data_IF_328096792319
#
_entry.id   IF_328096792319
#
_cell.length_a   1.000
_cell.length_b   1.000
_cell.length_c   1.000
_cell.angle_alpha   90.00
_cell.angle_beta   90.00
_cell.angle_gamma   90.00
#
_symmetry.space_group_name_H-M   'P 1'
#
loop_
_entity.id
_entity.type
_entity.pdbx_description
1 polymer ?
#
# COMPACT_ATOMS: atom_id res chain seq x y z
N UNK A 1 -28.81 -39.04 -26.84
CA UNK A 1 -28.21 -38.59 -25.14
C UNK A 1 -27.12 -37.63 -25.63
N UNK A 2 -27.74 -36.58 -24.88
CA UNK A 2 -26.86 -35.18 -24.97
C UNK A 2 -25.47 -35.58 -23.92
N UNK A 3 -24.48 -35.18 -24.46
CA UNK A 3 -23.09 -34.90 -23.88
C UNK A 3 -23.36 -33.68 -23.57
N UNK A 4 -23.53 -33.13 -22.36
CA UNK A 4 -22.53 -31.91 -22.43
C UNK A 4 -21.17 -31.83 -22.33
N UNK A 5 -20.33 -30.42 -23.03
CA UNK A 5 -19.51 -30.05 -22.75
C UNK A 5 -19.54 -28.89 -21.25
N UNK A 6 -19.23 -28.55 -20.53
CA UNK A 6 -19.14 -27.66 -19.35
C UNK A 6 -18.02 -27.06 -20.25
N UNK A 7 -17.77 -25.81 -20.83
CA UNK A 7 -16.90 -25.11 -21.02
C UNK A 7 -17.07 -24.43 -19.07
N UNK A 8 -15.54 -24.84 -18.98
CA UNK A 8 -14.67 -24.00 -17.77
C UNK A 8 -14.30 -23.02 -18.18
N UNK A 9 -15.11 -21.91 -17.84
CA UNK A 9 -14.70 -20.18 -17.96
C UNK A 9 -13.53 -19.96 -16.95
N UNK A 10 -12.19 -19.93 -17.00
CA UNK A 10 -10.68 -19.59 -16.49
C UNK A 10 -11.38 -18.25 -16.73
N UNK A 11 -11.40 -17.27 -15.40
CA UNK A 11 -11.41 -16.20 -14.97
C UNK A 11 -9.72 -15.49 -15.23
N UNK A 12 -10.25 -14.99 -16.10
CA UNK A 12 -8.45 -14.28 -16.51
C UNK A 12 -8.60 -12.78 -15.42
N UNK A 13 -8.13 -12.77 -14.38
CA UNK A 13 -8.09 -11.63 -13.64
C UNK A 13 -6.83 -10.75 -14.01
N UNK A 14 -7.48 -9.86 -14.90
CA UNK A 14 -6.96 -9.06 -15.38
C UNK A 14 -6.19 -8.07 -14.32
N UNK A 15 -4.90 -8.57 -13.99
CA UNK A 15 -4.73 -7.33 -13.11
C UNK A 15 -4.23 -6.22 -13.37
N UNK A 16 -4.91 -4.96 -12.35
CA UNK A 16 -5.09 -3.95 -13.20
C UNK A 16 -3.21 -3.00 -13.43
N UNK A 17 -2.68 -2.82 -14.18
CA UNK A 17 -1.73 -2.74 -14.37
C UNK A 17 -1.75 -0.69 -14.26
N UNK A 18 -0.85 -0.32 -13.01
CA UNK A 18 -0.88 1.33 -13.15
C UNK A 18 -0.56 2.24 -14.56
N UNK A 19 -1.41 2.89 -14.61
CA UNK A 19 -0.75 3.87 -16.25
C UNK A 19 0.66 4.35 -16.11
N UNK A 20 1.46 4.06 -17.16
CA UNK A 20 2.54 4.86 -17.21
C UNK A 20 2.29 6.22 -17.20
N UNK A 21 3.19 6.87 -15.37
CA UNK A 21 3.00 8.13 -15.27
C UNK A 21 3.72 9.09 -16.74
N UNK A 22 3.19 9.62 -17.43
CA UNK A 22 3.96 10.12 -18.32
C UNK A 22 4.06 12.06 -17.88
N UNK A 23 5.08 12.45 -17.80
CA UNK A 23 5.84 13.77 -17.49
C UNK A 23 4.83 14.54 -18.23
N UNK A 24 3.51 15.12 -17.32
CA UNK A 24 2.99 16.45 -17.96
C UNK A 24 3.82 17.35 -18.08
N UNK A 25 3.37 17.94 -19.44
CA UNK A 25 4.37 19.54 -18.96
C UNK A 25 2.72 20.66 -18.59
N UNK A 26 3.21 21.47 -17.45
CA UNK A 26 2.51 22.48 -16.75
C UNK A 26 2.05 23.43 -17.84
N UNK A 27 0.46 23.47 -18.38
CA UNK A 27 0.30 24.40 -18.50
C UNK A 27 -0.50 25.08 -17.61
N UNK A 28 0.20 26.39 -16.70
CA UNK A 28 -0.47 27.33 -15.90
C UNK A 28 -1.86 27.55 -16.46
N UNK A 29 -2.30 27.48 -15.64
CA UNK A 29 -3.36 28.46 -15.23
C UNK A 29 -3.97 28.06 -13.35
N UNK A 30 -4.13 29.30 -13.19
CA UNK A 30 -3.95 30.11 -11.70
C UNK A 30 -5.33 29.38 -11.07
N UNK A 31 -5.42 28.41 -10.15
CA UNK A 31 -5.89 28.11 -8.79
C UNK A 31 -5.05 26.98 -7.90
N UNK A 32 -3.75 27.44 -7.60
CA UNK A 32 -3.01 26.66 -7.10
C UNK A 32 -3.64 26.80 -5.30
N UNK A 33 -4.10 25.84 -4.97
CA UNK A 33 -4.42 25.44 -3.82
C UNK A 33 -2.89 25.28 -3.06
N UNK A 34 -2.71 25.55 -1.80
CA UNK A 34 -2.06 25.83 -0.59
C UNK A 34 -1.41 24.50 -0.77
N UNK A 35 -0.20 23.99 -0.55
CA UNK A 35 0.57 22.61 -0.34
C UNK A 35 -0.14 22.08 0.87
N UNK A 36 0.01 21.29 0.69
CA UNK A 36 -1.23 19.88 2.66
C UNK A 36 0.09 20.25 3.31
N UNK A 37 -0.23 20.30 4.46
CA UNK A 37 0.76 20.21 5.71
C UNK A 37 1.01 19.43 6.39
N UNK A 38 2.47 19.50 6.95
CA UNK A 38 2.69 17.89 7.46
C UNK A 38 1.39 17.31 8.50
N UNK A 39 0.71 18.26 8.88
CA UNK A 39 -0.48 18.11 10.28
C UNK A 39 -1.29 17.50 9.22
N UNK A 40 -1.78 17.88 8.46
CA UNK A 40 -2.88 17.45 7.87
C UNK A 40 -2.43 16.09 6.64
N UNK A 41 -1.47 15.63 6.72
CA UNK A 41 -0.56 14.87 6.20
C UNK A 41 -0.92 13.50 7.18
N UNK A 42 -0.34 13.72 8.42
CA UNK A 42 -0.46 12.97 9.34
C UNK A 42 -2.14 12.72 9.67
N UNK A 43 -2.46 13.47 10.24
CA UNK A 43 -3.99 13.04 10.55
C UNK A 43 -4.62 12.78 9.55
N UNK A 44 -4.83 12.86 8.23
CA UNK A 44 -4.90 11.98 7.03
C UNK A 44 -4.29 10.21 7.42
N UNK A 45 -3.22 10.63 7.39
CA UNK A 45 -2.52 8.75 7.53
C UNK A 45 -2.79 8.09 8.88
N UNK A 46 -3.08 9.06 10.29
CA UNK A 46 -4.15 8.04 10.86
C UNK A 46 -5.26 8.04 11.09
N UNK A 47 -6.31 8.67 10.25
CA UNK A 47 -7.50 8.50 9.80
C UNK A 47 -7.91 6.79 8.95
N UNK A 48 -6.71 6.71 8.22
CA UNK A 48 -6.77 5.96 7.25
C UNK A 48 -5.93 4.95 7.65
N UNK A 49 -5.22 4.85 9.20
CA UNK A 49 -4.75 3.91 9.68
C UNK A 49 -5.78 3.03 10.72
N UNK A 50 -7.25 3.95 10.89
CA UNK A 50 -8.04 3.67 12.30
C UNK A 50 -8.72 2.88 11.09
N UNK A 51 -8.76 3.07 9.57
CA UNK A 51 -9.91 2.10 8.78
C UNK A 51 -9.27 1.02 8.86
N UNK A 52 -8.32 0.84 8.42
CA UNK A 52 -7.40 -0.25 8.41
C UNK A 52 -7.68 -1.20 9.87
N UNK A 53 -7.30 -0.26 10.92
CA UNK A 53 -7.81 -1.37 11.96
C UNK A 53 -8.53 -1.90 12.58
N UNK A 54 -9.84 -0.89 11.83
CA UNK A 54 -11.44 -1.36 12.28
C UNK A 54 -11.76 -2.08 11.01
N UNK A 55 -11.30 -2.61 10.11
CA UNK A 55 -11.61 -3.51 8.71
C UNK A 55 -12.47 -2.34 8.15
N UNK A 56 -12.95 -1.39 8.22
CA UNK A 56 -13.60 -0.12 7.29
C UNK A 56 -12.84 -0.08 6.25
N UNK A 57 -12.94 -0.88 5.34
CA UNK A 57 -12.66 -0.99 3.91
C UNK A 57 -13.03 0.14 2.79
N UNK A 58 -14.58 0.18 3.49
CA UNK A 58 -15.30 1.31 2.81
C UNK A 58 -15.02 2.78 3.13
N UNK A 59 -14.52 3.17 4.13
CA UNK A 59 -13.68 4.02 4.48
C UNK A 59 -12.46 4.30 3.65
N UNK A 60 -11.74 3.04 3.82
CA UNK A 60 -10.73 3.10 2.87
C UNK A 60 -10.11 3.35 2.01
N UNK A 61 -10.98 2.90 0.94
CA UNK A 61 -11.67 2.95 -0.55
C UNK A 61 -11.95 4.52 -0.53
N UNK A 62 -12.24 5.13 0.19
CA UNK A 62 -12.50 6.74 0.06
C UNK A 62 -11.48 7.41 0.05
N UNK A 63 -9.98 7.05 0.25
CA UNK A 63 -9.22 8.03 0.11
C UNK A 63 -8.19 7.20 -0.70
N UNK A 64 -8.43 6.29 -1.41
CA UNK A 64 -7.85 5.57 -2.51
C UNK A 64 -7.52 6.98 -3.43
N UNK A 65 -6.50 6.12 -4.12
CA UNK A 65 -6.13 7.63 -5.83
C UNK A 65 -7.31 6.87 -6.76
N UNK A 66 -8.75 8.12 -7.26
CA UNK A 66 -8.91 7.44 -8.09
C UNK A 66 -9.06 7.10 -9.50
N UNK A 67 -7.62 7.41 -9.93
CA UNK A 67 -6.57 7.06 -11.03
C UNK A 67 -5.92 6.28 -11.33
N UNK A 68 -5.31 5.93 -10.18
CA UNK A 68 -3.89 5.25 -10.13
C UNK A 68 -4.17 3.95 -8.98
N UNK A 69 -5.43 3.63 -8.39
CA UNK A 69 -5.47 3.29 -7.36
C UNK A 69 -3.91 3.35 -6.25
N UNK A 70 -4.38 1.84 -5.28
CA UNK A 70 -3.44 1.65 -4.27
C UNK A 70 -2.31 0.56 -4.35
N UNK A 71 -0.96 1.18 -4.86
CA UNK A 71 -0.06 -0.02 -4.62
C UNK A 71 0.29 -0.78 -3.50
N UNK A 72 0.16 -1.82 -3.42
CA UNK A 72 0.41 -2.98 -2.19
C UNK A 72 2.27 -3.51 -2.17
N UNK A 73 2.84 -3.01 -1.26
CA UNK A 73 4.50 -4.15 -1.10
C UNK A 73 4.53 -4.57 0.05
N UNK A 74 4.74 -5.64 -0.03
CA UNK A 74 4.88 -6.81 1.32
C UNK A 74 6.10 -6.08 1.96
N UNK A 75 7.24 -5.68 1.30
CA UNK A 75 8.55 -5.23 1.93
C UNK A 75 8.95 -3.55 1.44
N UNK A 76 9.97 -3.40 2.08
CA UNK A 76 10.41 -2.11 1.52
C UNK A 76 10.62 -1.47 0.27
N UNK A 77 11.01 -2.76 -1.12
CA UNK A 77 11.26 -2.55 -2.31
C UNK A 77 9.66 -2.60 -2.83
N UNK A 78 9.63 -1.46 -3.37
CA UNK A 78 8.58 -1.21 -4.84
C UNK A 78 9.06 -1.69 -6.37
N UNK A 79 8.08 -2.45 -6.39
CA UNK A 79 8.12 -3.34 -7.71
C UNK A 79 6.98 -3.17 -8.58
N UNK A 80 6.70 -2.06 -9.36
CA UNK A 80 5.13 -1.75 -9.77
C UNK A 80 5.00 -2.78 -11.09
N UNK A 81 5.54 -3.92 -11.56
CA UNK A 81 5.44 -5.06 -12.35
C UNK A 81 5.11 -5.62 -11.24
N UNK A 82 5.40 -6.37 -10.27
CA UNK A 82 4.71 -7.31 -9.75
C UNK A 82 3.66 -7.26 -8.32
N UNK A 83 4.01 -5.90 -7.36
CA UNK A 83 3.68 -5.58 -6.79
C UNK A 83 1.90 -5.55 -7.35
N UNK A 84 0.78 -5.77 -6.43
CA UNK A 84 -0.60 -4.96 -7.10
C UNK A 84 -0.83 -3.97 -6.52
N UNK A 85 -1.93 -3.62 -7.00
CA UNK A 85 -2.54 -2.30 -7.62
C UNK A 85 -3.87 -2.67 -7.53
N UNK A 86 -4.86 -1.45 -6.85
CA UNK A 86 -6.13 -1.82 -6.78
C UNK A 86 -6.89 -0.44 -6.67
N UNK A 87 -7.83 -0.82 -7.58
CA UNK A 87 -9.02 0.40 -7.54
C UNK A 87 -9.51 0.67 -6.28
N UNK A 88 -10.53 2.33 -5.74
CA UNK A 88 -10.92 2.22 -5.02
C UNK A 88 -12.43 1.42 -4.32
N UNK A 89 -13.13 1.09 -5.71
CA UNK A 89 -14.03 -0.03 -5.52
C UNK A 89 -13.53 -1.45 -5.54
N UNK A 90 -12.21 -2.05 -5.45
CA UNK A 90 -11.75 -3.29 -5.72
C UNK A 90 -11.29 -3.49 -3.74
N UNK A 91 -10.94 -2.14 -3.25
CA UNK A 91 -10.36 -2.34 -2.11
C UNK A 91 -11.87 -2.40 -1.44
N UNK A 92 -13.04 -1.31 -1.56
CA UNK A 92 -14.60 -1.44 -0.73
C UNK A 92 -14.57 -2.98 -0.56
N UNK A 93 -14.54 -4.00 -1.57
CA UNK A 93 -14.94 -5.28 -1.98
C UNK A 93 -13.98 -6.20 -1.23
N UNK A 94 -12.32 -5.97 -0.90
CA UNK A 94 -11.77 -6.82 -0.13
C UNK A 94 -12.67 -7.92 0.94
N UNK A 95 -13.64 -6.88 1.77
CA UNK A 95 -14.40 -7.80 2.93
C UNK A 95 -14.80 -9.31 2.03
N UNK A 96 -15.45 -9.67 1.34
CA UNK A 96 -15.52 -10.84 0.08
C UNK A 96 -14.89 -11.33 -0.90
N UNK A 97 -13.72 -10.47 -0.83
CA UNK A 97 -12.98 -10.81 -2.47
C UNK A 97 -12.44 -12.14 -1.30
N UNK A 98 -12.48 -13.41 -1.80
CA UNK A 98 -11.92 -14.69 -1.19
C UNK A 98 -10.58 -15.54 -2.55
N UNK A 99 -10.42 -14.13 -3.72
CA UNK A 99 -9.47 -14.48 -4.31
C UNK A 99 -8.22 -14.13 -3.84
N UNK A 100 -7.06 -15.71 -4.00
CA UNK A 100 -5.89 -15.41 -3.60
C UNK A 100 -5.12 -14.92 -4.78
N UNK A 101 -4.11 -13.81 -4.20
CA UNK A 101 -3.72 -12.79 -5.34
C UNK A 101 -2.27 -13.34 -4.77
N UNK A 102 -0.82 -12.97 -5.81
CA UNK A 102 0.46 -13.19 -5.53
C UNK A 102 0.91 -11.82 -5.46
N UNK A 103 1.29 -11.68 -3.50
CA UNK A 103 1.40 -9.96 -3.94
C UNK A 103 2.87 -9.69 -3.76
N UNK A 104 3.81 -10.95 -4.25
CA UNK A 104 5.31 -10.48 -3.62
C UNK A 104 5.81 -11.90 -4.04
N UNK A 105 6.99 -11.91 -3.10
CA UNK A 105 7.94 -13.37 -3.02
C UNK A 105 8.53 -12.99 -1.59
N UNK A 106 8.19 -14.18 -0.69
CA UNK A 106 8.89 -14.04 0.74
C UNK A 106 10.13 -14.17 0.52
N UNK A 107 10.94 -12.90 1.38
CA UNK A 107 12.13 -12.92 1.62
C UNK A 107 12.58 -14.07 2.09
N UNK A 108 14.38 -14.38 1.59
CA UNK A 108 14.87 -15.67 2.12
C UNK A 108 14.00 -16.72 1.47
N UNK A 109 13.05 -17.22 1.42
CA UNK A 109 13.13 -18.30 0.29
C UNK A 109 12.59 -18.39 -1.12
N UNK A 110 12.40 -16.83 -1.22
CA UNK A 110 11.65 -16.64 -2.95
C UNK A 110 10.06 -17.14 -2.82
N UNK A 111 9.49 -17.80 -2.18
CA UNK A 111 7.67 -18.42 -2.04
C UNK A 111 6.67 -17.19 -3.02
N UNK A 112 6.16 -17.61 -3.16
CA UNK A 112 5.00 -16.50 -3.89
C UNK A 112 4.44 -16.40 -2.34
N UNK A 113 3.83 -15.00 -2.07
CA UNK A 113 3.10 -14.85 -1.11
C UNK A 113 1.20 -14.84 -1.61
N UNK A 114 1.03 -16.26 -1.66
CA UNK A 114 -0.05 -16.05 -2.35
C UNK A 114 -1.02 -16.04 -1.21
N UNK A 115 -1.62 -15.18 -1.21
CA UNK A 115 -2.69 -14.45 -0.01
C UNK A 115 -4.12 -13.94 -0.21
N UNK A 116 -5.11 -13.58 0.65
CA UNK A 116 -6.69 -13.21 0.03
C UNK A 116 -6.58 -12.01 0.64
N UNK A 117 -6.67 -10.71 0.41
CA UNK A 117 -6.86 -9.66 1.12
C UNK A 117 -6.97 -9.50 2.55
N UNK A 118 -8.31 -10.41 3.03
CA UNK A 118 -7.53 -10.11 4.39
C UNK A 118 -7.02 -11.21 4.74
N UNK A 119 -5.95 -11.87 4.37
CA UNK A 119 -4.69 -12.88 5.10
C UNK A 119 -3.84 -11.95 4.91
N UNK A 120 -3.73 -11.06 3.54
CA UNK A 120 -2.35 -10.19 2.99
C UNK A 120 -2.54 -8.75 4.91
N UNK A 121 -3.62 -8.18 4.75
CA UNK A 121 -4.12 -7.25 5.88
C UNK A 121 -3.13 -7.99 7.14
N UNK A 122 -3.76 -9.27 7.57
CA UNK A 122 -3.61 -9.73 8.91
C UNK A 122 -2.03 -9.94 8.88
N UNK A 123 -0.84 -9.82 7.63
CA UNK A 123 0.46 -10.48 7.59
C UNK A 123 1.78 -9.24 7.75
N UNK A 124 1.17 -8.48 7.11
CA UNK A 124 1.67 -7.33 6.29
C UNK A 124 1.01 -5.93 6.46
N UNK A 125 -0.27 -5.64 6.89
CA UNK A 125 -0.75 -4.04 6.78
C UNK A 125 -0.69 -3.71 8.52
N UNK A 126 -1.14 -4.73 9.41
CA UNK A 126 -1.37 -4.63 10.58
C UNK A 126 -1.36 -5.84 11.80
N UNK A 127 0.49 -6.43 10.90
CA UNK A 127 1.11 -7.86 12.04
C UNK A 127 1.18 -6.50 13.06
N UNK A 128 1.14 -5.66 13.40
CA UNK A 128 1.41 -4.72 14.23
C UNK A 128 0.09 -3.39 14.17
N UNK A 129 0.32 -3.39 16.02
CA UNK A 129 -0.62 -1.88 16.09
C UNK A 129 0.18 -0.74 15.57
N UNK A 130 0.61 -0.33 14.51
CA UNK A 130 1.44 0.80 14.37
C UNK A 130 -0.26 2.32 13.98
N UNK A 131 -1.10 2.51 15.26
CA UNK A 131 -2.16 3.45 15.70
C UNK A 131 -0.98 3.78 16.94
N UNK A 132 -0.33 2.78 17.24
CA UNK A 132 0.54 3.01 18.58
C UNK A 132 1.99 3.36 18.57
N UNK A 133 2.59 3.49 17.11
CA UNK A 133 3.76 4.01 17.32
C UNK A 133 4.21 4.77 17.29
N UNK A 134 5.40 4.88 18.06
CA UNK A 134 6.23 5.73 19.00
C UNK A 134 7.06 6.87 17.67
N UNK A 135 7.53 6.41 16.78
CA UNK A 135 8.35 7.19 15.61
C UNK A 135 7.26 7.58 14.71
N UNK A 136 7.01 8.57 14.23
CA UNK A 136 6.46 8.79 13.09
C UNK A 136 6.78 9.93 12.28
N UNK A 137 7.72 9.03 10.74
CA UNK A 137 8.19 9.63 9.71
C UNK A 137 7.47 10.57 8.64
N UNK A 138 7.86 11.88 8.41
CA UNK A 138 7.45 12.32 7.53
C UNK A 138 8.27 12.19 6.13
N UNK A 139 7.92 12.17 4.81
CA UNK A 139 8.86 11.94 4.04
C UNK A 139 10.11 11.31 4.53
N UNK A 140 10.50 10.87 5.41
CA UNK A 140 12.02 10.41 6.15
C UNK A 140 11.28 8.93 6.89
N UNK A 141 12.09 7.95 6.28
CA UNK A 141 12.32 6.27 6.56
C UNK A 141 13.08 6.35 7.58
N UNK A 142 12.37 6.17 9.01
CA UNK A 142 12.91 5.60 10.07
C UNK A 142 13.87 5.06 10.81
N UNK A 143 13.67 3.83 9.77
CA UNK A 143 14.61 2.28 10.25
C UNK A 143 14.47 1.79 8.58
N UNK A 144 15.53 1.31 8.46
CA UNK A 144 15.73 0.11 7.14
C UNK A 144 16.29 -1.10 6.98
N UNK A 145 15.59 -1.97 6.63
CA UNK A 145 16.28 -3.40 6.55
C UNK A 145 17.32 -3.87 5.40
N UNK A 146 17.12 -4.96 4.86
CA UNK A 146 17.70 -5.36 3.83
C UNK A 146 17.45 -5.02 2.70
N UNK A 147 15.56 -5.17 2.29
CA UNK A 147 14.98 -4.21 1.42
C UNK A 147 15.55 -3.16 0.65
N UNK A 148 15.84 -2.74 -0.33
CA UNK A 148 16.33 -1.97 -1.06
C UNK A 148 14.42 -0.50 -0.73
N UNK A 149 14.93 0.68 -0.41
CA UNK A 149 14.02 1.92 -0.08
C UNK A 149 14.10 2.43 -1.54
N UNK A 150 13.50 2.10 -2.22
CA UNK A 150 13.06 2.79 -3.78
C UNK A 150 11.80 3.96 -3.42
N UNK A 151 11.02 4.46 -2.43
CA UNK A 151 9.91 5.08 -2.45
C UNK A 151 9.48 6.11 -3.20
N UNK A 152 11.00 7.25 -3.01
CA UNK A 152 11.39 7.91 -3.50
C UNK A 152 11.47 8.13 -5.11
N UNK A 153 12.57 7.35 -5.47
CA UNK A 153 12.46 6.65 -6.92
C UNK A 153 11.40 6.53 -7.76
N UNK A 154 10.44 5.88 -7.31
CA UNK A 154 9.32 5.13 -7.90
C UNK A 154 8.12 6.28 -7.97
N UNK A 155 8.09 6.85 -7.39
CA UNK A 155 6.86 7.92 -6.46
C UNK A 155 7.71 8.81 -6.62
N UNK A 156 8.00 9.83 -7.27
CA UNK A 156 9.39 11.05 -6.90
C UNK A 156 7.99 12.50 -6.23
N UNK A 157 6.68 12.33 -6.62
CA UNK A 157 5.42 13.18 -6.51
C UNK A 157 5.13 13.05 -4.97
N UNK A 158 5.34 12.23 -4.73
CA UNK A 158 4.34 11.42 -3.66
C UNK A 158 4.87 11.95 -2.48
N UNK A 159 4.20 11.85 -0.91
CA UNK A 159 4.09 12.46 0.63
C UNK A 159 4.18 11.01 1.44
N UNK A 160 4.93 10.84 2.22
CA UNK A 160 4.43 9.80 2.83
C UNK A 160 4.63 10.27 4.46
N UNK A 161 3.92 8.97 4.93
CA UNK A 161 3.88 9.04 6.65
C UNK A 161 4.74 7.10 6.90
N UNK A 162 5.41 7.71 7.55
CA UNK A 162 5.96 6.46 8.03
C UNK A 162 5.56 6.14 9.60
N UNK A 163 4.94 5.03 9.77
CA UNK A 163 4.45 4.59 11.50
C UNK A 163 5.53 3.51 11.83
N UNK A 164 6.28 3.62 12.92
CA UNK A 164 7.96 3.09 12.77
C UNK A 164 7.24 2.65 14.45
N UNK A 165 7.38 1.13 14.71
CA UNK A 165 7.69 0.59 16.13
C UNK A 165 8.97 -0.38 16.00
N UNK A 166 9.48 0.02 17.41
CA UNK A 166 10.95 -0.28 17.45
C UNK A 166 10.88 -2.14 17.43
N UNK A 167 11.83 -2.52 17.67
CA UNK A 167 12.18 -3.77 17.91
C UNK A 167 11.69 -4.23 19.35
N UNK A 168 11.78 -5.78 20.25
CA UNK A 168 12.10 -6.05 21.40
C UNK A 168 13.57 -6.47 21.53
N UNK A 169 13.82 -5.97 22.80
CA UNK A 169 15.20 -6.25 23.34
C UNK A 169 15.44 -8.06 22.88
N UNK A 170 14.08 -8.87 23.13
CA UNK A 170 14.07 -9.96 23.69
C UNK A 170 14.36 -10.65 21.83
N UNK A 171 14.00 -9.90 20.99
CA UNK A 171 13.91 -10.41 19.75
C UNK A 171 15.61 -9.76 19.25
N UNK A 172 16.45 -9.12 19.91
CA UNK A 172 17.95 -8.33 19.27
C UNK A 172 17.13 -7.10 18.46
N UNK A 173 15.95 -6.73 18.82
CA UNK A 173 15.38 -5.44 18.14
C UNK A 173 15.08 -5.99 16.30
N UNK A 174 15.22 -7.23 16.19
CA UNK A 174 14.88 -7.28 14.78
C UNK A 174 13.27 -7.82 14.34
N UNK A 175 12.40 -7.51 15.39
CA UNK A 175 11.16 -7.60 15.07
C UNK A 175 10.52 -6.29 14.97
N UNK A 176 11.10 -5.51 14.79
CA UNK A 176 10.49 -3.83 14.33
C UNK A 176 9.90 -3.96 13.10
N UNK A 177 9.24 -3.12 12.90
CA UNK A 177 7.90 -2.83 11.90
C UNK A 177 7.82 -1.41 11.27
N UNK A 178 7.84 -1.64 9.82
CA UNK A 178 7.14 0.05 9.59
C UNK A 178 5.83 -0.36 8.51
N UNK A 179 5.06 0.71 8.95
CA UNK A 179 3.81 0.78 7.88
C UNK A 179 4.20 1.98 7.53
N UNK A 180 4.25 2.37 5.79
CA UNK A 180 4.46 3.38 5.53
C UNK A 180 2.63 3.66 4.14
N UNK A 181 2.43 4.66 4.49
CA UNK A 181 1.31 5.19 3.79
C UNK A 181 1.82 6.40 2.63
N UNK A 182 1.58 6.14 1.73
CA UNK A 182 2.07 6.80 0.26
C UNK A 182 0.69 7.30 0.15
N UNK A 183 0.92 9.05 -0.36
CA UNK A 183 0.22 10.24 -0.94
C UNK A 183 0.96 10.88 -1.81
N UNK A 184 -0.46 10.98 -3.17
CA UNK A 184 0.13 11.60 -3.93
C UNK A 184 -0.93 13.15 -4.06
N UNK A 185 -1.02 14.15 -4.36
CA UNK A 185 -1.85 14.79 -5.02
C UNK A 185 -2.79 14.88 -6.33
N UNK A 186 -4.55 14.82 -5.92
CA UNK A 186 -5.15 14.69 -7.26
C UNK A 186 -6.29 16.32 -6.95
N UNK A 187 -6.01 16.60 -7.79
CA UNK A 187 -6.75 17.90 -7.81
C UNK A 187 -7.03 18.72 -6.71
N UNK A 188 -5.74 18.77 -5.96
CA UNK A 188 -5.72 19.27 -4.84
C UNK A 188 -6.01 18.79 -3.43
N UNK A 189 -5.91 17.87 -3.33
CA UNK A 189 -6.25 17.34 -2.79
C UNK A 189 -5.03 15.93 -2.45
N UNK A 190 -4.71 15.60 -1.43
CA UNK A 190 -4.02 13.90 -0.90
C UNK A 190 -4.81 12.76 -1.25
N UNK A 191 -4.40 11.82 -2.11
CA UNK A 191 -4.94 10.31 -1.94
C UNK A 191 -3.88 9.63 -1.80
N UNK A 192 -4.64 8.06 -1.40
CA UNK A 192 -3.57 7.15 -0.90
C UNK A 192 -3.15 6.38 -2.29
N UNK A 193 -1.80 6.45 -2.59
CA UNK A 193 -1.52 5.44 -3.57
C UNK A 193 -0.32 4.66 -3.07
N UNK A 194 0.19 4.62 -1.98
CA UNK A 194 1.02 3.20 -1.35
C UNK A 194 0.35 2.69 -0.23
N UNK A 195 0.81 1.36 0.04
CA UNK A 195 0.92 1.17 1.53
C UNK A 195 1.74 -0.01 1.10
N UNK A 196 2.86 0.32 2.14
CA UNK A 196 4.13 -0.66 2.07
C UNK A 196 4.41 -0.79 3.59
N UNK A 197 4.79 -2.30 3.55
CA UNK A 197 5.36 -2.89 5.16
C UNK A 197 7.05 -2.73 4.68
N UNK A 198 7.67 -2.96 5.90
CA UNK A 198 8.98 -2.73 6.20
C UNK A 198 9.13 -3.35 7.55
N UNK A 199 10.07 -4.20 7.29
CA UNK A 199 10.21 -5.57 8.43
C UNK A 199 11.86 -5.95 8.15
N UNK A 200 12.50 -6.45 8.97
CA UNK A 200 13.63 -7.00 9.34
C UNK A 200 13.47 -8.49 8.06
N UNK A 201 14.57 -8.15 7.22
CA UNK A 201 14.64 -9.41 5.62
C UNK A 201 16.14 -9.69 5.90
N UNK A 202 16.00 -11.12 5.41
CA UNK A 202 17.35 -12.10 5.50
C UNK A 202 18.25 -11.83 4.35
#
# INVERSE_FOLDING_TARGET
MIIGIGLSLAAFTFGWVPAPKVKGEKILTTDVKPPVTNARLVEMAYDILEAIKERDFKKLAGFVHPEYGVVFSPYATINLVTNKCFTAAQVEAFPQDDTKYVWGLFDGSGEPIEMTPAQYFDRFVMDKDYTQAEQIGINKIIRSGNALENIDEVFPNARYVDFHIEGSPEHTGLDWGSLRLGFEDYNGELRLTIILHSEWTI
#
